data_IF_515055483418
#
_entry.id   IF_515055483418
#
_cell.length_a   1.000
_cell.length_b   1.000
_cell.length_c   1.000
_cell.angle_alpha   90.00
_cell.angle_beta   90.00
_cell.angle_gamma   90.00
#
_symmetry.space_group_name_H-M   'P 1'
#
loop_
_entity.id
_entity.type
_entity.pdbx_description
1 polymer ?
#
# COMPACT_ATOMS: atom_id res chain seq x y z
N UNK A 1 15.27 60.98 25.85
CA UNK A 1 14.60 59.50 26.02
C UNK A 1 13.09 59.93 25.95
N UNK A 2 12.55 59.92 25.16
CA UNK A 2 10.86 60.26 24.62
C UNK A 2 10.72 59.19 24.02
N UNK A 3 11.68 58.59 23.23
CA UNK A 3 11.01 57.71 21.78
C UNK A 3 11.68 56.22 22.53
N UNK A 4 12.33 55.84 23.18
CA UNK A 4 12.70 54.15 23.51
C UNK A 4 11.49 53.75 24.24
N UNK A 5 10.47 54.66 24.86
CA UNK A 5 9.38 53.72 25.23
C UNK A 5 7.95 53.57 24.08
N UNK A 6 8.26 54.60 23.22
CA UNK A 6 7.27 54.40 22.02
C UNK A 6 7.55 53.18 21.02
N UNK A 7 9.28 52.04 21.22
CA UNK A 7 9.62 51.45 20.84
C UNK A 7 9.12 50.20 21.56
N UNK A 8 8.91 50.23 22.41
CA UNK A 8 8.96 49.41 23.18
C UNK A 8 7.65 48.86 23.21
N UNK A 9 6.56 49.95 23.44
CA UNK A 9 5.40 49.71 23.33
C UNK A 9 4.70 48.92 21.76
N UNK A 10 5.70 49.23 20.86
CA UNK A 10 5.84 48.63 19.67
C UNK A 10 5.65 47.64 19.02
N UNK A 11 6.75 46.74 19.87
CA UNK A 11 7.62 45.70 19.99
C UNK A 11 6.44 44.58 20.78
N UNK A 12 5.78 44.91 21.62
CA UNK A 12 4.41 44.52 22.49
C UNK A 12 3.60 43.99 21.28
N UNK A 13 3.11 44.97 20.70
CA UNK A 13 1.60 44.51 19.66
C UNK A 13 1.98 43.23 18.39
N UNK A 14 3.60 43.13 18.05
CA UNK A 14 3.79 42.46 16.63
C UNK A 14 4.02 40.72 17.36
N UNK A 15 4.16 40.31 18.58
CA UNK A 15 4.26 39.22 19.23
C UNK A 15 3.02 38.00 19.85
N UNK A 16 2.25 37.89 18.70
CA UNK A 16 0.91 36.80 19.04
C UNK A 16 0.48 36.71 17.83
N UNK A 17 0.73 35.96 16.66
CA UNK A 17 0.50 34.74 16.17
C UNK A 17 -0.63 33.84 17.23
N UNK A 18 -2.04 34.08 16.99
CA UNK A 18 -2.84 32.79 17.16
C UNK A 18 -1.46 31.77 16.59
N UNK A 19 -1.68 30.53 17.60
CA UNK A 19 -1.05 29.26 17.96
C UNK A 19 -2.07 28.16 16.59
N UNK A 20 -1.79 28.40 15.78
CA UNK A 20 -2.82 27.49 14.34
C UNK A 20 -2.51 26.26 15.40
N UNK A 21 -4.03 26.33 15.90
CA UNK A 21 -4.34 24.81 16.58
C UNK A 21 -4.45 23.85 15.32
N UNK A 22 -2.93 23.09 15.00
CA UNK A 22 -3.36 21.47 14.90
C UNK A 22 -3.89 21.13 15.66
N UNK A 23 -5.46 20.60 15.45
CA UNK A 23 -6.29 20.06 15.80
C UNK A 23 -5.42 18.75 14.77
N UNK A 24 -4.71 17.79 15.16
CA UNK A 24 -4.58 16.74 13.83
C UNK A 24 -5.31 16.11 13.92
N UNK A 25 -5.87 16.20 12.45
CA UNK A 25 -7.28 15.61 12.19
C UNK A 25 -7.21 14.27 12.94
N UNK A 26 -8.22 13.46 13.64
CA UNK A 26 -7.79 12.18 14.69
C UNK A 26 -8.53 11.11 13.73
N UNK A 27 -9.24 11.38 12.32
CA UNK A 27 -9.48 10.33 11.86
C UNK A 27 -8.63 9.77 10.60
N UNK A 28 -7.44 10.41 10.60
CA UNK A 28 -6.66 9.83 9.31
C UNK A 28 -5.74 8.63 10.57
N UNK A 29 -6.32 7.87 10.55
CA UNK A 29 -6.04 6.23 11.05
C UNK A 29 -6.36 5.43 9.82
N UNK A 30 -6.15 5.94 9.00
CA UNK A 30 -6.20 5.14 7.44
C UNK A 30 -4.89 4.88 7.04
N UNK A 31 -4.50 3.42 7.43
CA UNK A 31 -3.19 2.47 6.66
C UNK A 31 -3.79 2.52 5.74
N UNK A 32 -2.55 2.74 4.66
CA UNK A 32 -2.15 2.04 2.95
C UNK A 32 -3.06 0.96 2.90
N UNK A 33 -3.65 1.14 1.56
CA UNK A 33 -4.55 0.34 0.95
C UNK A 33 -4.08 -0.04 -0.49
N UNK A 34 -4.56 -1.16 -1.17
CA UNK A 34 -4.22 -1.26 -2.39
C UNK A 34 -5.68 -0.85 -3.71
N UNK A 35 -5.41 -0.21 -4.43
CA UNK A 35 -6.43 0.32 -5.03
C UNK A 35 -6.15 -0.39 -7.06
N UNK A 36 -7.32 -0.07 -7.41
CA UNK A 36 -7.00 -0.46 -8.93
C UNK A 36 -6.39 -1.59 -9.25
N UNK A 37 -6.47 -2.83 -8.85
CA UNK A 37 -6.24 -4.00 -9.13
C UNK A 37 -6.70 -4.76 -10.25
N UNK A 38 -5.97 -4.83 -10.83
CA UNK A 38 -6.00 -5.73 -12.42
C UNK A 38 -5.38 -6.79 -13.03
N UNK A 39 -5.82 -8.54 -12.80
CA UNK A 39 -5.24 -9.22 -12.81
C UNK A 39 -5.49 -9.87 -13.95
N UNK A 40 -4.86 -10.93 -14.48
CA UNK A 40 -5.41 -11.57 -15.94
C UNK A 40 -4.12 -13.14 -15.79
N UNK A 41 -4.84 -13.88 -16.85
CA UNK A 41 -3.34 -15.21 -16.96
C UNK A 41 -2.64 -14.81 -18.36
N UNK A 42 -1.50 -14.80 -18.62
CA UNK A 42 -1.11 -14.60 -19.80
C UNK A 42 -0.34 -15.57 -20.33
N UNK A 43 -0.35 -16.30 -21.36
CA UNK A 43 0.23 -17.30 -22.47
C UNK A 43 1.77 -16.96 -22.73
N UNK A 44 2.84 -17.78 -21.92
CA UNK A 44 4.35 -17.61 -22.41
C UNK A 44 4.45 -18.73 -23.40
N UNK A 45 3.89 -19.61 -23.63
CA UNK A 45 3.55 -20.60 -24.46
C UNK A 45 2.57 -21.94 -24.33
N UNK A 46 2.26 -22.54 -25.27
CA UNK A 46 1.50 -23.59 -25.02
C UNK A 46 1.49 -24.00 -23.40
N UNK A 47 2.50 -24.85 -22.97
CA UNK A 47 2.53 -25.27 -22.34
C UNK A 47 3.21 -24.32 -20.44
N UNK A 48 3.27 -22.75 -20.97
CA UNK A 48 3.91 -22.29 -19.89
C UNK A 48 2.43 -20.77 -19.69
N UNK A 49 1.73 -20.77 -18.89
CA UNK A 49 1.22 -19.60 -18.58
C UNK A 49 1.61 -18.66 -17.38
N UNK A 50 1.52 -17.67 -17.35
CA UNK A 50 1.73 -16.73 -15.84
C UNK A 50 0.90 -15.72 -15.13
N UNK A 51 -0.18 -16.07 -14.10
CA UNK A 51 -0.69 -14.83 -13.51
C UNK A 51 0.25 -13.72 -13.21
N UNK A 52 -0.45 -12.53 -13.66
CA UNK A 52 0.12 -11.72 -13.95
C UNK A 52 -1.24 -10.10 -13.05
N UNK A 53 -0.74 -9.83 -11.71
CA UNK A 53 -1.55 -8.81 -11.12
C UNK A 53 -0.64 -7.58 -11.25
N UNK A 54 -1.48 -6.26 -11.69
CA UNK A 54 -0.76 -5.20 -11.46
C UNK A 54 -1.96 -4.28 -10.43
N UNK A 55 -1.53 -3.17 -9.92
CA UNK A 55 -1.97 -2.22 -9.22
C UNK A 55 -1.60 -0.63 -8.94
N UNK A 56 -2.51 0.23 -8.51
CA UNK A 56 -2.05 1.06 -8.39
C UNK A 56 -1.67 1.61 -6.68
N UNK A 57 -0.50 2.03 -6.14
CA UNK A 57 -0.19 2.21 -5.00
C UNK A 57 -1.31 3.46 -4.85
N UNK A 58 -1.57 3.17 -3.06
CA UNK A 58 -2.60 4.75 -2.28
C UNK A 58 -1.33 5.72 -2.68
N UNK A 59 -2.01 6.86 -3.27
CA UNK A 59 -0.97 7.98 -3.00
C UNK A 59 -1.31 9.10 -2.63
N UNK A 60 -2.27 8.68 -1.15
CA UNK A 60 -2.22 9.48 0.29
C UNK A 60 -1.06 9.73 0.48
N UNK A 61 -0.70 11.30 0.10
CA UNK A 61 0.95 11.55 0.60
C UNK A 61 1.30 11.23 1.69
N UNK A 62 0.75 11.12 2.66
CA UNK A 62 1.50 11.01 4.13
C UNK A 62 1.63 10.04 4.38
N UNK A 63 1.99 8.52 3.41
CA UNK A 63 2.34 7.22 3.37
C UNK A 63 3.26 6.59 2.18
N UNK A 64 3.43 7.80 1.39
CA UNK A 64 3.81 7.08 -0.13
C UNK A 64 5.43 7.36 -0.01
N UNK A 65 6.01 7.89 1.22
CA UNK A 65 7.44 7.51 1.31
C UNK A 65 7.49 6.53 2.33
N UNK A 66 6.54 6.13 3.06
CA UNK A 66 6.50 5.34 4.39
C UNK A 66 6.64 3.37 3.79
N UNK A 67 5.68 3.66 2.43
CA UNK A 67 5.23 2.00 2.05
C UNK A 67 6.62 1.80 1.28
N UNK A 68 7.44 0.16 1.60
CA UNK A 68 8.30 0.32 1.22
C UNK A 68 8.10 -0.86 -0.16
N UNK A 69 7.20 -1.95 0.37
CA UNK A 69 6.98 -3.08 -0.48
C UNK A 69 5.69 -3.79 -0.10
N UNK A 70 5.43 -5.08 -0.74
CA UNK A 70 3.92 -5.48 -0.79
C UNK A 70 4.66 -7.09 -1.15
N UNK A 71 4.05 -7.74 0.31
CA UNK A 71 3.97 -8.74 0.21
C UNK A 71 3.01 -9.36 -0.30
N UNK A 72 2.75 -10.97 -1.02
CA UNK A 72 2.13 -11.34 -1.96
C UNK A 72 1.88 -13.25 -1.50
N UNK A 73 0.54 -13.27 -0.98
CA UNK A 73 -0.28 -14.78 -0.48
C UNK A 73 -0.68 -15.04 -1.66
N UNK A 74 -0.83 -16.60 -1.94
CA UNK A 74 -1.71 -17.40 -3.18
C UNK A 74 -2.38 -18.43 -1.92
N UNK A 75 -3.17 -18.76 -2.48
CA UNK A 75 -4.39 -20.00 -2.53
C UNK A 75 -4.28 -20.80 -3.72
N UNK A 76 -5.04 -22.08 -3.93
CA UNK A 76 -4.93 -22.52 -4.99
C UNK A 76 -6.90 -23.88 -4.79
N UNK A 77 -7.42 -23.59 -5.37
CA UNK A 77 -8.80 -24.24 -5.13
C UNK A 77 -9.57 -23.60 -4.03
N UNK A 78 -9.02 -23.00 -3.40
CA UNK A 78 -10.39 -22.80 -1.68
C UNK A 78 -9.54 -21.43 -1.42
N UNK A 79 -10.30 -20.50 -0.41
CA UNK A 79 -9.91 -19.83 0.52
C UNK A 79 -9.43 -20.02 1.61
N UNK A 80 -8.94 -21.05 2.64
CA UNK A 80 -9.38 -21.87 3.67
C UNK A 80 -7.51 -21.26 4.03
N UNK A 81 -6.46 -21.04 3.09
CA UNK A 81 -5.34 -20.91 3.36
C UNK A 81 -4.34 -20.50 2.32
N UNK A 82 -3.66 -19.16 3.24
CA UNK A 82 -2.78 -18.29 1.87
C UNK A 82 -1.72 -18.45 2.36
N UNK A 83 -1.03 -18.82 1.22
CA UNK A 83 0.64 -19.49 1.96
C UNK A 83 1.62 -17.92 0.92
N UNK A 84 2.60 -16.96 1.67
CA UNK A 84 3.41 -16.34 1.16
C UNK A 84 3.92 -17.01 0.01
N UNK A 85 4.24 -15.90 -1.07
CA UNK A 85 4.91 -16.33 -2.21
C UNK A 85 6.30 -15.35 -2.59
N UNK A 86 5.78 -14.69 -1.21
CA UNK A 86 7.17 -13.16 -1.38
C UNK A 86 6.52 -12.08 -2.03
N UNK A 87 7.81 -11.14 -1.48
CA UNK A 87 7.71 -9.87 -1.62
C UNK A 87 7.99 -8.91 -2.98
N UNK A 88 7.51 -7.98 -3.45
CA UNK A 88 7.87 -6.99 -4.61
C UNK A 88 8.24 -5.66 -4.04
N UNK A 89 8.75 -4.67 -4.73
CA UNK A 89 8.88 -3.74 -4.41
C UNK A 89 8.23 -2.75 -5.53
N UNK A 90 7.57 -3.17 -6.46
CA UNK A 90 7.13 -2.50 -7.50
C UNK A 90 5.27 -2.89 -7.24
N UNK A 91 4.45 -1.60 -7.94
CA UNK A 91 2.58 -2.43 -7.77
C UNK A 91 2.50 -3.57 -9.09
N UNK A 92 3.26 -4.56 -8.94
CA UNK A 92 3.88 -5.41 -9.64
C UNK A 92 3.71 -7.25 -9.42
N UNK A 93 2.94 -8.11 -9.76
CA UNK A 93 3.67 -8.85 -9.20
C UNK A 93 3.28 -10.26 -10.75
N UNK A 94 4.42 -11.09 -10.97
CA UNK A 94 3.93 -12.24 -11.99
C UNK A 94 4.31 -13.31 -11.31
N UNK A 95 3.31 -14.21 -11.32
CA UNK A 95 3.43 -15.96 -10.76
C UNK A 95 3.33 -16.39 -12.40
N UNK A 96 4.58 -16.95 -12.15
CA UNK A 96 4.65 -18.26 -12.91
C UNK A 96 5.18 -19.43 -12.40
N UNK A 97 4.50 -19.86 -11.52
CA UNK A 97 4.87 -21.31 -10.71
C UNK A 97 3.51 -21.81 -10.91
N UNK A 98 2.42 -21.45 -11.24
CA UNK A 98 1.53 -21.98 -11.05
C UNK A 98 1.27 -22.90 -12.67
N UNK A 99 2.38 -24.12 -12.67
CA UNK A 99 2.57 -24.87 -13.87
C UNK A 99 1.44 -26.20 -14.24
N UNK A 100 1.53 -26.17 -15.08
CA UNK A 100 0.67 -27.69 -15.37
C UNK A 100 -0.01 -28.46 -14.86
N UNK A 101 -1.34 -27.61 -14.04
CA UNK A 101 -2.54 -28.49 -13.98
C UNK A 101 -2.90 -29.32 -15.42
N UNK A 102 -2.80 -30.78 -15.14
CA UNK A 102 -3.97 -31.78 -15.84
C UNK A 102 -5.09 -30.96 -15.83
N UNK A 103 -6.05 -30.40 -15.27
CA UNK A 103 -6.83 -29.56 -14.82
C UNK A 103 -7.00 -28.65 -14.55
N UNK A 104 -7.93 -27.07 -14.63
CA UNK A 104 -7.55 -26.30 -14.70
C UNK A 104 -8.37 -25.91 -13.10
N UNK A 105 -7.42 -24.79 -12.77
CA UNK A 105 -6.96 -24.84 -11.70
C UNK A 105 -7.71 -23.12 -11.13
N UNK A 106 -8.37 -22.75 -9.83
CA UNK A 106 -8.53 -21.55 -9.55
C UNK A 106 -7.33 -21.00 -8.57
N UNK A 107 -6.88 -19.77 -8.64
CA UNK A 107 -6.04 -19.55 -7.80
C UNK A 107 -6.62 -18.36 -7.45
N UNK A 108 -6.26 -17.68 -6.07
CA UNK A 108 -6.72 -16.59 -5.01
C UNK A 108 -5.27 -15.89 -4.59
N UNK A 109 -5.45 -14.86 -4.93
CA UNK A 109 -4.20 -13.78 -4.62
C UNK A 109 -4.65 -12.59 -3.15
N UNK A 110 -3.64 -12.58 -2.21
CA UNK A 110 -3.80 -11.58 -1.65
C UNK A 110 -2.79 -10.39 -1.48
N UNK A 111 -2.88 -9.60 -1.50
CA UNK A 111 -1.83 -8.61 -1.56
C UNK A 111 -1.86 -7.72 -0.21
N UNK A 112 -0.76 -7.46 0.25
CA UNK A 112 -0.24 -6.66 1.88
C UNK A 112 0.87 -5.71 1.60
N UNK A 113 0.04 -4.42 1.81
CA UNK A 113 1.39 -3.30 1.21
C UNK A 113 2.05 -3.10 2.85
N UNK A 114 3.48 -3.11 3.09
CA UNK A 114 4.06 -3.12 4.19
C UNK A 114 4.95 -2.09 3.95
N UNK A 115 5.40 -1.19 5.33
CA UNK A 115 6.01 -0.20 5.17
C UNK A 115 6.64 0.12 6.69
N UNK A 116 7.43 1.36 6.61
CA UNK A 116 8.16 1.30 7.61
C UNK A 116 7.25 3.00 8.65
N UNK A 117 6.95 3.07 9.40
CA UNK A 117 6.74 4.23 10.12
C UNK A 117 7.93 5.27 10.82
N UNK A 118 8.93 5.91 10.31
CA UNK A 118 10.45 6.62 10.60
C UNK A 118 10.31 6.81 12.33
N UNK A 119 9.00 6.22 13.15
CA UNK A 119 9.43 6.84 14.46
C UNK A 119 8.80 5.57 15.61
N UNK A 120 7.92 4.73 14.44
CA UNK A 120 6.85 3.49 15.40
C UNK A 120 7.05 2.20 14.98
N UNK A 121 8.39 1.82 14.03
CA UNK A 121 8.69 0.71 13.34
C UNK A 121 7.71 0.12 12.09
N UNK A 122 7.73 -0.70 11.93
CA UNK A 122 7.75 -1.50 10.85
C UNK A 122 5.60 -1.41 10.85
N UNK A 123 4.68 -1.29 9.26
CA UNK A 123 3.26 -1.53 9.51
C UNK A 123 2.77 -2.41 8.18
N UNK A 124 1.88 -3.01 8.67
CA UNK A 124 0.99 -3.32 7.57
C UNK A 124 -0.41 -2.88 7.16
N UNK A 125 -0.41 -2.33 6.17
CA UNK A 125 -1.46 -1.92 5.88
C UNK A 125 -2.32 -2.82 5.15
N UNK A 126 -3.87 -2.07 4.57
CA UNK A 126 -5.07 -3.21 4.55
C UNK A 126 -4.84 -3.97 3.57
N UNK A 127 -4.58 -5.41 3.33
CA UNK A 127 -4.67 -6.28 2.19
C UNK A 127 -5.71 -5.73 0.93
N UNK A 128 -5.09 -6.19 -0.31
CA UNK A 128 -6.19 -5.73 -1.39
C UNK A 128 -7.72 -7.57 -0.65
N UNK A 129 -8.92 -6.91 -1.44
CA UNK A 129 -9.66 -7.81 -1.93
C UNK A 129 -8.93 -9.35 -2.26
N UNK A 130 -9.86 -10.49 -2.19
CA UNK A 130 -9.27 -11.51 -3.07
C UNK A 130 -9.26 -11.41 -4.62
N UNK A 131 -7.96 -11.44 -4.85
CA UNK A 131 -7.87 -11.89 -6.78
C UNK A 131 -8.52 -13.04 -6.98
N UNK A 132 -9.46 -13.42 -7.69
CA UNK A 132 -9.57 -14.72 -8.13
C UNK A 132 -9.71 -14.67 -9.35
N UNK A 133 -8.65 -15.73 -9.91
CA UNK A 133 -8.46 -16.15 -11.63
C UNK A 133 -8.59 -17.62 -11.68
N UNK A 134 -9.19 -18.16 -12.95
CA UNK A 134 -8.78 -19.36 -13.46
C UNK A 134 -8.08 -19.62 -14.35
N UNK A 135 -7.03 -20.74 -14.05
CA UNK A 135 -5.43 -20.82 -14.74
C UNK A 135 -6.39 -22.69 -15.75
N UNK A 136 -6.53 -21.87 -16.78
CA UNK A 136 -7.30 -23.15 -18.20
C UNK A 136 -6.01 -23.90 -17.89
N UNK A 137 -6.17 -25.33 -18.23
CA UNK A 137 -5.45 -26.33 -19.10
C UNK A 137 -5.10 -25.68 -20.45
#
# INVERSE_FOLDING_TARGET
MKYCIFILILMLFIGCEPERSIVPNTHDNRVPEIINVTAWVDSISPTRKVVRIRWAKDTLKQYTDQLKNWEVFRSLNDTAQFTSRGTTFIPAWDDASVHRTDRDVVVYYKIYPNGELSARGQFIGKPSDIIELTVRK
#
